data_IF_188731585248
#
_entry.id   IF_188731585248
#
_cell.length_a   1.000
_cell.length_b   1.000
_cell.length_c   1.000
_cell.angle_alpha   90.00
_cell.angle_beta   90.00
_cell.angle_gamma   90.00
#
_symmetry.space_group_name_H-M   'P 1'
#
loop_
_entity.id
_entity.type
_entity.pdbx_description
1 polymer ?
#
# COMPACT_ATOMS: atom_id res chain seq x y z
N UNK A 1 -13.74 -15.71 15.79
CA UNK A 1 -14.77 -14.94 15.20
C UNK A 1 -14.75 -15.23 13.49
N UNK A 2 -16.09 -14.82 13.53
CA UNK A 2 -16.59 -15.32 11.52
C UNK A 2 -16.49 -14.45 10.73
N UNK A 3 -15.42 -14.34 9.63
CA UNK A 3 -14.99 -12.86 8.91
C UNK A 3 -16.03 -12.04 8.62
N UNK A 4 -17.45 -12.42 8.65
CA UNK A 4 -18.60 -11.48 8.11
C UNK A 4 -18.68 -11.11 9.18
N UNK A 5 -18.53 -11.04 10.62
CA UNK A 5 -18.75 -10.57 11.94
C UNK A 5 -17.70 -9.41 12.08
N UNK A 6 -16.14 -9.69 12.09
CA UNK A 6 -15.48 -8.48 11.55
C UNK A 6 -15.42 -7.51 10.23
N UNK A 7 -15.64 -7.90 9.19
CA UNK A 7 -16.17 -7.17 8.17
C UNK A 7 -17.31 -6.37 8.66
N UNK A 8 -18.48 -6.35 9.27
CA UNK A 8 -19.64 -5.79 9.98
C UNK A 8 -19.29 -4.62 11.24
N UNK A 9 -17.91 -4.91 11.79
CA UNK A 9 -17.84 -4.46 12.79
C UNK A 9 -16.46 -3.51 12.19
N UNK A 10 -15.53 -3.65 11.26
CA UNK A 10 -14.95 -2.84 10.34
C UNK A 10 -16.02 -1.69 9.43
N UNK A 11 -16.95 -1.96 8.59
CA UNK A 11 -18.04 -1.20 8.00
C UNK A 11 -19.01 -0.53 9.51
N UNK A 12 -19.08 -0.38 10.29
CA UNK A 12 -19.76 0.20 11.36
C UNK A 12 -21.27 -0.25 10.84
N UNK A 13 -21.61 -1.93 10.30
CA UNK A 13 -23.08 -1.86 9.82
C UNK A 13 -22.89 -3.27 9.15
N UNK A 14 -24.14 -4.37 9.08
CA UNK A 14 -23.70 -5.32 8.14
C UNK A 14 -23.82 -5.21 6.74
N UNK A 15 -22.59 -6.08 6.45
CA UNK A 15 -22.33 -6.20 4.76
C UNK A 15 -23.64 -6.32 4.08
N UNK A 16 -23.81 -5.26 3.07
CA UNK A 16 -25.46 -5.81 2.08
C UNK A 16 -25.15 -6.88 1.26
N UNK A 17 -23.86 -7.21 0.64
CA UNK A 17 -24.14 -8.34 -0.54
C UNK A 17 -22.65 -9.27 -0.25
N UNK A 18 -22.27 -8.99 0.96
CA UNK A 18 -20.83 -10.03 1.13
C UNK A 18 -20.91 -11.83 0.62
N UNK A 19 -19.81 -12.25 -0.05
CA UNK A 19 -19.69 -13.27 -0.30
C UNK A 19 -18.45 -13.90 -0.19
N UNK A 20 -17.70 -13.51 -0.10
CA UNK A 20 -16.24 -13.44 1.13
C UNK A 20 -15.00 -13.00 1.27
N UNK A 21 -14.18 -13.03 2.24
CA UNK A 21 -12.86 -12.40 1.67
C UNK A 21 -12.28 -12.63 0.48
N UNK A 22 -11.63 -11.60 0.17
CA UNK A 22 -10.76 -11.58 -1.52
C UNK A 22 -9.45 -11.69 -0.38
N UNK A 23 -8.90 -10.61 0.08
CA UNK A 23 -7.83 -10.44 0.58
C UNK A 23 -7.88 -10.14 1.94
N UNK A 24 -6.94 -10.62 2.25
CA UNK A 24 -6.52 -10.29 3.97
C UNK A 24 -5.15 -9.22 3.92
N UNK A 25 -5.03 -8.38 5.25
CA UNK A 25 -4.34 -7.54 5.15
C UNK A 25 -3.19 -8.55 6.57
N UNK A 26 -1.97 -7.59 6.52
CA UNK A 26 -0.74 -8.36 6.89
C UNK A 26 -1.28 -8.78 8.47
N UNK A 27 -1.96 -8.20 9.29
CA UNK A 27 -2.32 -8.27 10.18
C UNK A 27 -3.70 -9.71 10.93
N UNK A 28 -3.82 -10.54 9.17
CA UNK A 28 -4.90 -11.56 9.11
C UNK A 28 -5.95 -10.81 9.02
N UNK A 29 -6.74 -9.83 8.62
CA UNK A 29 -8.03 -9.43 8.70
C UNK A 29 -8.48 -8.88 7.46
N UNK A 30 -9.88 -9.15 7.70
CA UNK A 30 -10.02 -8.92 6.31
C UNK A 30 -10.05 -7.59 5.45
N UNK A 31 -9.93 -7.62 4.62
CA UNK A 31 -8.92 -6.22 3.75
C UNK A 31 -10.13 -5.77 2.62
N UNK A 32 -10.35 -6.49 1.93
CA UNK A 32 -10.85 -6.71 0.43
C UNK A 32 -11.41 -7.50 0.72
N UNK A 33 -13.13 -7.50 0.76
CA UNK A 33 -14.46 -8.66 0.18
C UNK A 33 -14.94 -8.41 -1.28
N UNK A 34 -15.06 -9.52 -1.43
CA UNK A 34 -16.21 -9.97 -2.70
C UNK A 34 -17.49 -10.25 -2.43
N UNK A 35 -17.97 -8.92 -3.47
CA UNK A 35 -19.91 -9.18 -2.79
C UNK A 35 -20.24 -9.88 -4.14
N UNK A 36 -21.87 -10.29 -3.75
CA UNK A 36 -22.63 -10.47 -4.77
C UNK A 36 -22.87 -9.66 -5.83
N UNK A 37 -23.22 -9.88 -7.03
CA UNK A 37 -23.29 -8.73 -7.98
C UNK A 37 -25.00 -7.77 -7.39
N UNK A 38 -26.08 -8.43 -6.77
CA UNK A 38 -26.84 -8.04 -5.99
C UNK A 38 -27.11 -8.00 -4.42
N UNK A 39 -27.24 -7.10 -3.58
CA UNK A 39 -28.13 -7.56 -2.40
C UNK A 39 -29.07 -7.99 -2.38
N UNK A 40 -29.47 -8.34 -0.99
CA UNK A 40 -30.73 -9.42 -0.21
C UNK A 40 -31.72 -8.77 -0.64
N UNK A 41 -31.84 -7.78 -1.21
CA UNK A 41 -33.11 -6.38 -1.59
C UNK A 41 -33.06 -6.65 -3.11
N UNK A 42 -32.34 -7.27 -3.76
CA UNK A 42 -32.28 -7.56 -5.46
C UNK A 42 -31.42 -6.24 -5.94
N UNK A 43 -30.67 -5.17 -5.12
CA UNK A 43 -30.18 -3.96 -5.50
C UNK A 43 -29.30 -4.33 -6.09
N UNK A 44 -28.53 -3.48 -7.36
CA UNK A 44 -27.06 -3.68 -7.86
C UNK A 44 -26.29 -3.24 -6.66
N UNK A 45 -25.25 -3.99 -6.54
CA UNK A 45 -24.03 -3.53 -6.00
C UNK A 45 -23.10 -2.87 -6.80
N UNK A 46 -22.20 -1.68 -6.48
CA UNK A 46 -21.58 -1.05 -7.93
C UNK A 46 -20.31 -1.78 -8.28
N UNK A 47 -19.37 -2.58 -7.24
CA UNK A 47 -18.21 -3.08 -8.03
C UNK A 47 -18.16 -5.07 -7.28
N UNK A 48 -17.27 -5.48 -7.53
CA UNK A 48 -17.09 -7.04 -7.10
C UNK A 48 -16.30 -7.30 -5.93
N UNK A 49 -15.57 -5.97 -5.76
CA UNK A 49 -14.46 -6.21 -4.64
C UNK A 49 -14.47 -4.78 -4.15
N UNK A 50 -14.63 -4.55 -2.66
CA UNK A 50 -14.84 -3.42 -1.89
C UNK A 50 -13.94 -3.85 -0.31
N UNK A 51 -13.41 -2.66 -0.73
CA UNK A 51 -12.53 -2.38 0.67
C UNK A 51 -13.27 -2.35 2.01
N UNK A 52 -12.86 -2.80 2.94
CA UNK A 52 -13.18 -2.93 4.36
C UNK A 52 -12.22 -2.91 5.73
N UNK A 53 -10.74 -2.84 5.58
CA UNK A 53 -9.53 -2.43 6.33
C UNK A 53 -9.86 -0.76 6.53
N UNK A 54 -10.23 -0.73 7.85
CA UNK A 54 -10.09 0.80 8.66
C UNK A 54 -9.13 1.55 7.92
N UNK A 55 -7.92 1.24 8.39
CA UNK A 55 -6.43 1.73 8.11
C UNK A 55 -6.27 1.76 6.29
N UNK A 56 -6.73 0.81 5.84
CA UNK A 56 -6.28 1.06 4.25
C UNK A 56 -7.55 2.22 3.95
N UNK A 57 -9.08 1.79 4.25
CA UNK A 57 -9.97 3.01 3.65
C UNK A 57 -9.03 4.24 4.12
N UNK A 58 -9.04 4.43 5.49
CA UNK A 58 -8.79 5.41 5.58
C UNK A 58 -7.08 6.50 4.95
N UNK A 59 -6.51 5.65 4.76
CA UNK A 59 -5.80 6.03 3.58
C UNK A 59 -5.50 6.09 1.90
N UNK A 60 -6.64 5.44 1.53
CA UNK A 60 -7.08 6.21 0.54
C UNK A 60 -8.09 7.05 0.45
N UNK A 61 -8.94 7.33 1.53
CA UNK A 61 -9.50 8.55 1.48
C UNK A 61 -8.81 9.90 2.02
N UNK A 62 -7.43 9.52 2.65
CA UNK A 62 -6.25 11.09 2.34
C UNK A 62 -6.05 10.72 0.96
N UNK A 63 -5.81 10.31 0.30
CA UNK A 63 -5.63 10.42 -1.01
C UNK A 63 -6.94 10.83 -1.63
N UNK A 64 -8.02 10.30 -1.96
CA UNK A 64 -8.83 11.48 -2.40
C UNK A 64 -9.37 12.54 -1.96
N UNK A 65 -8.87 12.58 -0.61
CA UNK A 65 -9.26 14.28 0.11
C UNK A 65 -8.20 15.38 -0.71
N UNK A 66 -7.36 14.66 -1.59
CA UNK A 66 -5.57 15.42 -2.07
C UNK A 66 -6.55 15.86 -3.32
N UNK A 67 -7.05 15.53 -3.77
CA UNK A 67 -7.69 15.46 -5.22
C UNK A 67 -7.31 14.19 -6.25
N UNK A 68 -7.17 12.93 -5.32
CA UNK A 68 -6.77 12.13 -5.64
C UNK A 68 -7.29 11.42 -7.00
N UNK A 69 -8.49 11.69 -7.03
CA UNK A 69 -9.53 10.93 -8.30
C UNK A 69 -9.03 11.84 -9.49
N UNK A 70 -9.19 13.45 -9.52
CA UNK A 70 -9.03 14.56 -10.69
C UNK A 70 -7.83 14.06 -10.77
N UNK A 71 -6.73 13.55 -10.00
CA UNK A 71 -5.25 13.52 -10.72
C UNK A 71 -4.81 12.12 -11.50
N UNK A 72 -5.75 11.06 -10.82
CA UNK A 72 -5.35 9.99 -11.48
C UNK A 72 -6.35 10.17 -12.60
N UNK A 73 -7.18 10.26 -12.52
CA UNK A 73 -8.26 11.05 -14.13
C UNK A 73 -6.83 11.27 -15.35
N UNK A 74 -6.24 12.27 -14.86
CA UNK A 74 -5.93 12.75 -15.83
C UNK A 74 -4.64 12.00 -16.09
N UNK A 75 -4.04 11.15 -15.07
CA UNK A 75 -2.96 10.55 -15.57
C UNK A 75 -3.45 9.61 -16.36
N UNK A 76 -4.33 9.21 -16.66
CA UNK A 76 -5.03 7.95 -17.36
C UNK A 76 -4.90 8.70 -18.64
N UNK A 77 -5.48 9.76 -18.87
CA UNK A 77 -5.69 10.45 -20.17
C UNK A 77 -4.31 10.91 -20.93
N UNK A 78 -3.38 10.97 -20.30
CA UNK A 78 -2.12 11.54 -20.14
C UNK A 78 -0.96 10.10 -20.68
N UNK A 79 -1.33 8.96 -19.96
CA UNK A 79 -0.52 7.72 -19.90
C UNK A 79 -1.14 6.46 -20.81
N UNK A 80 -0.84 5.96 -21.67
CA UNK A 80 -1.30 5.07 -22.33
C UNK A 80 -1.05 3.70 -21.64
N UNK A 81 -0.52 3.41 -21.02
CA UNK A 81 -0.09 2.82 -20.12
C UNK A 81 -1.80 2.24 -18.84
N UNK A 82 -1.59 3.56 -18.68
CA UNK A 82 -2.74 3.62 -17.16
C UNK A 82 -4.18 3.42 -17.97
N UNK A 83 -4.13 3.92 -19.41
CA UNK A 83 -5.28 3.87 -20.07
C UNK A 83 -5.33 2.25 -20.13
N UNK A 84 -4.78 1.71 -20.50
CA UNK A 84 -4.62 0.15 -21.21
C UNK A 84 -5.10 -0.99 -19.65
N UNK A 85 -4.52 -0.57 -18.79
CA UNK A 85 -4.42 -1.23 -17.42
C UNK A 85 -6.05 -1.07 -16.83
N UNK A 86 -6.62 0.38 -17.13
CA UNK A 86 -7.68 0.96 -16.82
C UNK A 86 -9.06 0.32 -17.17
N UNK A 87 -8.74 -0.05 -18.88
CA UNK A 87 -9.64 -0.06 -19.47
C UNK A 87 -9.73 -1.59 -19.37
N UNK A 88 -8.80 -2.90 -19.06
CA UNK A 88 -8.44 -3.91 -18.97
C UNK A 88 -8.98 -4.29 -17.95
N UNK A 89 -8.92 -3.85 -16.60
CA UNK A 89 -9.81 -3.90 -15.35
C UNK A 89 -11.46 -3.39 -15.22
N UNK A 90 -11.68 -2.76 -16.11
CA UNK A 90 -13.05 -2.38 -16.00
C UNK A 90 -13.58 -3.47 -17.27
N UNK A 91 -12.83 -4.02 -17.96
CA UNK A 91 -13.51 -5.19 -18.71
C UNK A 91 -13.58 -6.84 -17.86
N UNK A 92 -12.03 -6.63 -17.43
CA UNK A 92 -12.37 -7.85 -16.16
C UNK A 92 -13.52 -7.93 -15.26
N UNK A 93 -13.64 -6.59 -14.44
CA UNK A 93 -14.93 -6.64 -13.65
C UNK A 93 -16.35 -6.65 -14.28
N UNK A 94 -16.62 -6.42 -15.54
CA UNK A 94 -17.46 -6.82 -16.23
C UNK A 94 -18.06 -8.26 -16.68
N UNK A 95 -16.75 -8.85 -17.23
CA UNK A 95 -17.02 -10.35 -17.12
C UNK A 95 -17.16 -11.23 -15.84
N UNK A 96 -16.69 -10.48 -14.61
CA UNK A 96 -16.86 -11.28 -13.17
C UNK A 96 -18.15 -11.23 -12.81
N UNK A 97 -18.87 -10.43 -13.50
CA UNK A 97 -20.28 -9.97 -12.74
C UNK A 97 -21.40 -9.51 -14.76
N UNK A 98 -21.50 -10.16 -15.33
CA UNK A 98 -22.13 -10.37 -16.41
C UNK A 98 -24.09 -10.08 -16.39
N UNK A 99 -24.06 -10.32 -15.20
CA UNK A 99 -25.49 -9.42 -15.30
C UNK A 99 -25.66 -7.86 -14.72
N UNK A 100 -24.48 -7.48 -14.95
CA UNK A 100 -24.06 -6.16 -14.42
C UNK A 100 -23.16 -5.41 -15.66
N UNK A 101 -24.07 -4.37 -16.34
CA UNK A 101 -22.84 -3.67 -17.20
C UNK A 101 -21.92 -2.81 -17.07
N UNK A 102 -21.57 -2.41 -15.48
CA UNK A 102 -20.45 -1.88 -15.44
C UNK A 102 -19.76 -1.91 -14.93
N UNK A 103 -18.33 -1.18 -15.42
CA UNK A 103 -16.79 -1.63 -14.81
C UNK A 103 -16.82 -1.22 -13.09
N UNK A 104 -15.37 -1.26 -12.79
CA UNK A 104 -15.24 -0.84 -11.45
C UNK A 104 -16.03 -0.10 -11.02
N UNK A 105 -16.23 0.66 -9.82
CA UNK A 105 -17.31 1.53 -9.09
C UNK A 105 -18.76 1.61 -9.54
N UNK A 106 -19.34 0.61 -10.53
CA UNK A 106 -20.14 0.89 -12.00
C UNK A 106 -20.06 1.93 -12.87
N UNK A 107 -18.60 2.26 -13.21
CA UNK A 107 -18.28 2.86 -13.80
C UNK A 107 -18.80 2.52 -15.41
N UNK A 108 -19.32 3.67 -16.27
CA UNK A 108 -19.77 3.51 -17.42
C UNK A 108 -19.48 4.16 -18.31
N UNK A 109 -19.00 4.80 -17.99
CA UNK A 109 -17.95 5.92 -19.09
C UNK A 109 -16.16 5.23 -19.07
N UNK A 110 -15.21 5.43 -20.41
CA UNK A 110 -14.32 4.97 -20.48
C UNK A 110 -12.98 6.25 -19.67
N UNK A 111 -12.10 6.32 -19.30
CA UNK A 111 -11.26 7.27 -18.58
C UNK A 111 -11.42 7.56 -17.45
N UNK A 112 -12.90 8.03 -16.80
CA UNK A 112 -12.81 7.87 -15.27
C UNK A 112 -12.65 7.60 -14.37
N UNK A 113 -12.54 7.85 -13.24
CA UNK A 113 -12.57 6.92 -12.25
C UNK A 113 -13.77 7.70 -11.28
N UNK A 114 -14.26 6.55 -10.77
CA UNK A 114 -15.56 7.27 -9.75
C UNK A 114 -14.72 7.27 -8.32
N UNK A 115 -13.51 6.36 -7.78
CA UNK A 115 -13.70 6.50 -6.72
C UNK A 115 -12.18 5.61 -6.93
N UNK A 116 -11.33 5.81 -5.80
CA UNK A 116 -9.90 4.93 -5.84
C UNK A 116 -10.48 3.77 -4.72
N UNK A 117 -10.72 3.97 -3.67
CA UNK A 117 -11.60 2.92 -3.12
C UNK A 117 -11.63 1.57 -4.00
N UNK A 118 -12.89 1.78 -5.06
CA UNK A 118 -13.23 0.74 -5.61
C UNK A 118 -11.97 -0.09 -6.48
N UNK A 119 -10.98 0.88 -7.14
CA UNK A 119 -9.86 0.50 -7.83
C UNK A 119 -8.86 -0.12 -7.04
N UNK A 120 -8.79 0.33 -6.10
CA UNK A 120 -8.02 -0.19 -4.70
C UNK A 120 -8.04 -1.45 -4.47
N UNK A 121 -9.52 -1.82 -4.14
CA UNK A 121 -9.97 -3.63 -3.71
C UNK A 121 -9.53 -4.19 -4.83
N UNK A 122 -10.08 -3.53 -5.94
CA UNK A 122 -9.72 -4.11 -7.76
C UNK A 122 -8.05 -4.91 -7.97
N UNK A 123 -7.34 -3.81 -7.72
CA UNK A 123 -6.11 -4.39 -8.11
C UNK A 123 -5.52 -5.28 -7.05
N UNK A 124 -5.82 -4.93 -5.64
CA UNK A 124 -5.32 -6.01 -4.50
C UNK A 124 -5.84 -7.21 -4.44
N UNK A 125 -7.06 -7.59 -5.26
CA UNK A 125 -8.16 -9.08 -5.40
C UNK A 125 -7.65 -9.37 -6.65
N UNK A 126 -7.41 -8.66 -7.41
CA UNK A 126 -7.01 -9.38 -9.17
C UNK A 126 -5.78 -8.61 -9.36
N UNK A 127 -4.39 -9.09 -8.78
CA UNK A 127 -3.20 -8.06 -9.17
C UNK A 127 -2.93 -8.94 -10.42
N UNK A 128 -2.69 -7.47 -11.42
CA UNK A 128 -2.14 -7.97 -12.85
C UNK A 128 -0.84 -9.16 -12.93
N UNK A 129 -1.39 -10.05 -13.01
CA UNK A 129 -0.23 -11.53 -13.49
C UNK A 129 -0.09 -11.18 -14.53
N UNK A 130 1.04 -10.91 -15.18
CA UNK A 130 1.85 -11.50 -16.36
C UNK A 130 1.32 -10.72 -17.82
N UNK A 131 2.32 -10.42 -18.35
CA UNK A 131 2.50 -9.86 -19.92
C UNK A 131 1.50 -9.09 -20.87
N UNK A 132 1.59 -7.50 -20.37
CA UNK A 132 2.39 -6.97 -21.67
C UNK A 132 3.32 -6.19 -21.35
N UNK A 133 4.40 -6.58 -22.84
CA UNK A 133 5.77 -6.23 -22.33
C UNK A 133 6.31 -5.01 -22.38
N UNK A 134 6.38 -4.13 -21.34
CA UNK A 134 6.77 -3.22 -20.63
C UNK A 134 7.30 -3.74 -19.44
N UNK A 135 8.10 -4.30 -18.51
CA UNK A 135 8.94 -3.96 -17.83
C UNK A 135 10.18 -3.48 -18.80
N UNK A 136 10.18 -2.17 -18.16
CA UNK A 136 11.38 -0.99 -18.58
C UNK A 136 13.14 -1.77 -17.90
N UNK A 137 13.27 -3.43 -18.55
CA UNK A 137 14.69 -3.49 -18.52
C UNK A 137 15.08 -3.99 -19.59
N UNK A 138 15.39 -2.87 -20.44
CA UNK A 138 17.15 -2.12 -20.78
C UNK A 138 17.16 -1.53 -22.11
N UNK A 139 17.61 -0.04 -21.80
CA UNK A 139 18.17 0.57 -22.30
C UNK A 139 19.37 0.93 -21.92
N UNK A 140 20.38 -0.20 -22.28
CA UNK A 140 21.87 -0.03 -22.70
C UNK A 140 21.88 0.98 -24.00
N UNK A 141 22.14 2.25 -23.22
CA UNK A 141 22.19 3.20 -24.08
C UNK A 141 21.68 4.29 -24.94
N UNK A 142 21.07 4.99 -24.09
CA UNK A 142 20.90 6.39 -24.46
C UNK A 142 19.83 6.62 -23.39
N UNK A 143 20.31 7.75 -22.74
CA UNK A 143 20.09 9.16 -22.04
C UNK A 143 18.87 9.72 -22.33
N UNK A 144 17.79 9.71 -21.13
CA UNK A 144 16.61 10.67 -20.46
C UNK A 144 15.72 9.97 -19.83
N UNK A 145 15.80 10.25 -18.86
CA UNK A 145 14.76 11.60 -18.15
C UNK A 145 14.74 11.54 -16.79
N UNK A 146 15.64 12.40 -15.85
CA UNK A 146 15.60 11.77 -14.53
C UNK A 146 14.32 12.57 -13.55
N UNK A 147 13.11 12.30 -14.02
CA UNK A 147 12.37 13.48 -13.83
C UNK A 147 11.29 13.05 -13.03
N UNK A 148 10.83 11.51 -12.84
CA UNK A 148 10.06 10.64 -11.77
C UNK A 148 10.42 10.14 -11.18
N UNK A 149 11.85 10.12 -11.09
CA UNK A 149 12.26 9.47 -9.42
C UNK A 149 12.45 10.61 -7.83
N UNK A 150 12.41 11.73 -8.48
CA UNK A 150 12.53 12.59 -7.51
C UNK A 150 11.94 12.66 -6.36
N UNK A 151 10.19 12.82 -7.11
CA UNK A 151 8.95 12.87 -6.12
C UNK A 151 8.73 11.51 -4.99
N UNK A 152 9.32 10.43 -5.39
CA UNK A 152 9.22 9.04 -4.67
C UNK A 152 10.02 9.22 -3.91
N UNK A 153 11.08 9.32 -3.92
CA UNK A 153 12.17 9.70 -3.25
C UNK A 153 11.41 10.55 -2.03
N UNK A 154 11.56 11.51 -1.96
CA UNK A 154 10.91 12.71 -1.22
C UNK A 154 9.06 12.48 -0.77
N UNK A 155 8.88 11.41 -0.80
CA UNK A 155 7.66 11.20 -0.12
C UNK A 155 8.35 10.29 1.10
N UNK A 156 8.65 9.05 0.11
CA UNK A 156 9.43 8.20 1.23
C UNK A 156 10.32 8.78 1.93
N UNK A 157 11.34 10.09 1.65
CA UNK A 157 12.13 10.85 3.08
C UNK A 157 11.39 11.27 3.82
N UNK A 158 9.78 11.69 3.46
CA UNK A 158 8.62 12.09 4.25
C UNK A 158 8.49 11.30 5.17
N UNK A 159 8.09 9.87 4.77
CA UNK A 159 7.38 9.26 5.53
C UNK A 159 8.36 8.43 6.68
N UNK A 160 9.59 8.36 6.31
CA UNK A 160 10.75 7.97 7.07
C UNK A 160 10.90 9.06 8.51
N UNK A 161 11.16 10.54 8.01
CA UNK A 161 11.39 11.43 9.18
C UNK A 161 9.55 11.75 10.19
N UNK A 162 8.56 11.11 9.19
CA UNK A 162 7.10 11.41 10.14
C UNK A 162 7.30 9.85 11.13
N UNK A 163 7.89 9.02 10.60
CA UNK A 163 8.10 8.07 11.86
C UNK A 163 8.90 7.89 12.26
N UNK A 164 10.26 8.61 12.18
CA UNK A 164 11.11 9.15 13.38
C UNK A 164 10.53 10.08 14.50
N UNK A 165 10.30 11.09 14.33
CA UNK A 165 9.17 11.84 15.03
C UNK A 165 8.42 10.69 15.90
N UNK A 166 7.40 10.06 15.50
CA UNK A 166 6.19 8.97 16.22
C UNK A 166 7.67 8.26 17.15
N UNK A 167 8.69 7.69 16.31
CA UNK A 167 9.68 7.20 17.44
C UNK A 167 9.79 7.96 18.56
N UNK A 168 10.60 9.30 18.37
CA UNK A 168 11.29 10.17 19.46
C UNK A 168 9.85 9.71 20.67
N UNK A 169 8.82 10.31 19.94
CA UNK A 169 7.46 10.91 20.83
C UNK A 169 7.14 9.62 21.62
N UNK A 170 7.27 8.17 21.05
CA UNK A 170 7.02 6.93 21.92
C UNK A 170 8.20 6.42 22.84
N UNK A 171 9.47 6.46 22.25
CA UNK A 171 10.51 6.62 23.85
C UNK A 171 10.73 7.63 24.78
N UNK A 172 10.11 9.00 24.78
CA UNK A 172 9.70 9.56 25.59
C UNK A 172 8.57 9.41 26.36
N UNK A 173 7.21 8.75 25.98
CA UNK A 173 6.57 8.58 26.95
C UNK A 173 6.67 6.91 27.21
N UNK A 174 7.35 6.21 27.02
CA UNK A 174 7.07 4.88 27.22
C UNK A 174 8.36 4.27 28.65
N UNK A 175 6.93 3.68 29.17
CA UNK A 175 7.80 3.31 30.69
C UNK A 175 8.94 2.35 30.26
N UNK A 176 9.19 1.70 28.76
CA UNK A 176 10.45 0.51 28.71
C UNK A 176 10.78 1.33 27.36
N UNK A 177 11.57 2.21 27.30
CA UNK A 177 12.43 2.67 26.21
C UNK A 177 13.48 1.98 25.67
N UNK A 178 13.73 1.22 26.53
CA UNK A 178 15.46 0.43 26.47
C UNK A 178 14.35 -0.39 25.36
N UNK A 179 13.37 -1.10 25.15
CA UNK A 179 12.68 -1.71 23.89
C UNK A 179 12.65 -1.16 22.99
N UNK A 180 12.55 -0.11 22.46
CA UNK A 180 12.09 0.54 21.50
C UNK A 180 13.80 0.97 20.76
N UNK A 181 14.55 1.07 21.56
CA UNK A 181 15.93 1.41 21.14
C UNK A 181 16.27 0.19 20.72
N UNK A 182 16.40 -1.49 21.30
CA UNK A 182 16.99 -2.63 21.20
C UNK A 182 15.86 -3.07 19.49
N UNK A 183 14.93 -2.67 19.41
CA UNK A 183 14.06 -2.96 18.09
C UNK A 183 14.61 -2.30 17.00
N UNK A 184 15.08 -0.72 17.18
CA UNK A 184 15.84 0.01 16.74
C UNK A 184 17.41 -0.29 16.37
N UNK A 185 17.91 -0.64 16.77
CA UNK A 185 19.00 -1.57 16.49
C UNK A 185 18.99 -2.64 15.56
N UNK A 186 18.33 -3.56 16.22
CA UNK A 186 17.75 -5.09 15.72
C UNK A 186 17.50 -4.24 13.58
N UNK A 187 16.87 -3.69 13.56
CA UNK A 187 16.62 -3.17 12.24
C UNK A 187 17.72 -2.15 11.57
N UNK A 188 18.63 -1.56 12.00
CA UNK A 188 19.67 -0.90 11.32
C UNK A 188 20.73 -1.89 11.70
N UNK A 189 20.74 -3.22 12.22
CA UNK A 189 21.52 -3.98 11.80
C UNK A 189 21.60 -4.61 10.68
N UNK A 190 20.36 -5.03 10.66
CA UNK A 190 19.54 -5.79 9.39
C UNK A 190 19.58 -4.53 8.16
N UNK A 191 19.49 -3.95 7.76
CA UNK A 191 19.67 -2.92 7.11
C UNK A 191 21.43 -2.46 6.51
N UNK A 192 22.40 -2.81 7.67
CA UNK A 192 23.58 -2.44 7.18
C UNK A 192 24.25 -3.95 6.68
N UNK A 193 23.84 -4.95 6.91
CA UNK A 193 23.55 -6.15 6.40
C UNK A 193 23.30 -6.29 5.19
N UNK A 194 22.46 -5.56 4.89
CA UNK A 194 21.73 -5.35 3.02
C UNK A 194 22.43 -4.63 2.49
N UNK A 195 22.17 -2.93 3.04
CA UNK A 195 22.58 -2.01 1.76
C UNK A 195 24.17 -1.45 1.97
N UNK A 196 24.90 -1.67 2.94
CA UNK A 196 26.40 -1.78 3.09
C UNK A 196 26.81 -0.49 3.43
N UNK A 197 27.88 0.20 3.25
CA UNK A 197 28.02 1.01 4.09
C UNK A 197 28.36 2.61 3.37
N UNK A 198 28.33 2.32 1.81
CA UNK A 198 28.22 2.98 0.64
C UNK A 198 27.08 2.86 0.09
N UNK A 199 26.10 3.43 0.28
CA UNK A 199 25.27 3.55 -0.90
C UNK A 199 23.59 4.92 -1.16
N UNK A 200 23.19 5.05 -2.07
CA UNK A 200 22.58 6.49 -2.61
C UNK A 200 21.17 6.22 -1.60
N UNK A 201 20.40 7.31 -1.56
CA UNK A 201 18.97 7.50 -1.25
C UNK A 201 18.09 6.42 -2.29
N UNK A 202 18.23 6.21 -3.31
CA UNK A 202 17.19 5.64 -4.28
C UNK A 202 17.63 4.28 -3.73
N UNK A 203 18.97 3.64 -3.71
CA UNK A 203 18.95 1.95 -2.94
C UNK A 203 18.58 1.73 -1.35
N UNK A 204 18.50 2.94 -0.96
CA UNK A 204 17.99 2.98 0.31
C UNK A 204 16.26 2.96 0.34
N UNK A 205 15.81 3.84 -0.76
CA UNK A 205 14.72 3.16 -0.96
C UNK A 205 13.69 2.19 -1.52
N UNK A 206 14.58 1.57 -2.44
CA UNK A 206 14.39 0.22 -2.74
C UNK A 206 14.77 -1.00 -1.91
N UNK A 207 15.63 -0.75 -1.01
CA UNK A 207 15.46 -2.14 0.27
C UNK A 207 13.86 -1.60 0.89
N UNK A 208 13.62 -0.79 1.52
CA UNK A 208 12.59 -0.07 1.75
C UNK A 208 11.60 -0.78 1.60
N UNK A 209 11.11 -0.83 0.00
CA UNK A 209 9.60 -1.61 -0.45
C UNK A 209 9.62 -2.93 -0.08
N UNK A 210 10.53 -3.71 0.63
CA UNK A 210 10.17 -5.08 0.99
C UNK A 210 10.92 -5.18 2.78
N UNK A 211 11.12 -4.03 3.12
CA UNK A 211 11.52 -4.16 4.22
C UNK A 211 10.64 -4.49 5.77
N UNK A 212 9.47 -4.87 5.62
CA UNK A 212 8.50 -5.18 6.32
C UNK A 212 8.66 -6.76 6.92
N UNK A 213 9.54 -7.44 6.02
CA UNK A 213 9.65 -8.84 6.10
C UNK A 213 10.65 -9.13 6.68
N UNK A 214 11.90 -8.50 6.73
CA UNK A 214 13.20 -8.82 7.06
C UNK A 214 13.59 -7.74 8.47
N UNK A 215 12.83 -6.63 8.38
CA UNK A 215 12.96 -5.66 10.16
C UNK A 215 11.80 -6.65 10.80
N UNK A 216 10.73 -7.14 10.50
CA UNK A 216 9.88 -8.40 11.20
C UNK A 216 11.05 -9.36 12.19
N UNK A 217 11.65 -10.08 11.19
CA UNK A 217 12.67 -11.39 10.94
C UNK A 217 13.66 -10.32 12.38
N UNK A 218 14.25 -9.79 11.83
CA UNK A 218 15.03 -8.88 12.77
C UNK A 218 14.72 -8.60 14.11
N UNK A 219 13.77 -8.23 14.63
CA UNK A 219 13.06 -7.80 15.52
C UNK A 219 12.71 -8.78 16.63
N UNK A 220 12.05 -10.31 15.87
CA UNK A 220 11.81 -11.81 16.29
C UNK A 220 13.42 -12.32 17.06
N UNK A 221 14.53 -12.17 16.24
CA UNK A 221 15.53 -12.70 16.40
C UNK A 221 16.11 -12.12 17.91
N UNK A 222 15.47 -10.66 18.53
CA UNK A 222 16.04 -9.93 19.57
C UNK A 222 15.54 -10.03 20.85
N UNK A 223 14.00 -10.03 20.41
CA UNK A 223 13.16 -10.37 21.57
C UNK A 223 11.87 -11.19 20.90
N UNK A 224 11.58 -12.45 21.22
CA UNK A 224 11.12 -13.48 20.60
C UNK A 224 8.94 -13.34 21.55
N UNK A 225 9.69 -12.25 22.62
CA UNK A 225 7.87 -12.08 23.84
C UNK A 225 7.63 -10.77 23.93
N UNK A 226 7.22 -9.72 23.19
CA UNK A 226 6.34 -8.75 23.75
C UNK A 226 6.06 -7.91 22.86
N UNK A 227 4.61 -7.41 22.28
CA UNK A 227 4.13 -5.98 21.74
C UNK A 227 4.30 -5.51 20.57
N UNK A 228 5.45 -6.41 19.58
CA UNK A 228 6.44 -5.85 18.37
C UNK A 228 5.16 -5.69 17.40
N UNK A 229 4.22 -6.66 16.84
CA UNK A 229 3.34 -6.06 15.78
C UNK A 229 3.11 -4.93 15.81
N UNK A 230 2.55 -4.02 17.15
CA UNK A 230 2.36 -2.03 16.67
C UNK A 230 3.24 -1.50 16.43
N UNK A 231 4.50 -1.91 17.00
CA UNK A 231 5.71 -0.83 16.35
C UNK A 231 6.71 -0.85 15.81
N UNK A 232 6.40 -2.38 14.97
CA UNK A 232 7.71 -2.39 13.67
C UNK A 232 7.81 -1.25 12.72
N UNK A 233 6.35 -0.95 12.49
CA UNK A 233 6.48 -0.04 11.38
C UNK A 233 7.44 1.40 11.28
N UNK A 234 6.82 1.79 12.78
CA UNK A 234 7.54 3.17 13.34
C UNK A 234 9.20 2.70 14.00
N UNK A 235 9.39 1.62 13.97
CA UNK A 235 11.25 1.87 14.38
C UNK A 235 11.69 1.74 13.00
N UNK A 236 10.70 0.78 11.66
CA UNK A 236 11.56 0.81 10.36
C UNK A 236 11.89 2.10 9.87
N UNK A 237 10.54 2.64 10.26
CA UNK A 237 10.75 3.90 9.22
C UNK A 237 11.50 4.51 10.42
N UNK A 238 12.28 4.86 11.56
CA UNK A 238 13.13 5.44 12.23
C UNK A 238 13.99 5.17 11.74
N UNK A 239 14.49 3.95 11.82
CA UNK A 239 15.67 3.01 11.41
C UNK A 239 15.99 3.77 10.08
N UNK A 240 14.90 3.71 9.25
CA UNK A 240 15.34 4.12 7.60
C UNK A 240 15.66 5.82 7.54
N UNK A 241 15.07 6.46 8.64
CA UNK A 241 15.48 8.08 8.47
C UNK A 241 16.91 8.21 9.09
N UNK A 242 17.40 7.66 10.37
CA UNK A 242 18.56 7.55 10.56
C UNK A 242 19.67 6.87 10.21
N UNK A 243 19.15 6.27 9.04
CA UNK A 243 20.10 5.40 8.02
C UNK A 243 20.32 6.18 6.84
N UNK A 244 19.29 7.08 6.26
CA UNK A 244 19.55 8.06 5.37
C UNK A 244 20.74 9.18 5.07
N UNK A 245 21.06 9.71 6.30
CA UNK A 245 22.02 10.10 6.84
C UNK A 245 23.53 9.92 6.16
N UNK A 246 23.52 8.38 6.11
CA UNK A 246 24.93 8.02 5.60
C UNK A 246 25.24 7.88 3.95
N UNK A 247 23.40 8.11 3.73
CA UNK A 247 24.10 7.90 1.67
C UNK A 247 24.70 9.18 1.39
N UNK A 248 25.40 8.86 0.62
CA UNK A 248 26.48 9.35 -0.82
C UNK A 248 25.63 10.85 -1.05
N UNK A 249 24.99 10.69 -1.54
CA UNK A 249 23.83 11.41 -1.64
C UNK A 249 22.88 12.35 -1.10
N UNK A 250 23.42 12.44 0.24
CA UNK A 250 22.06 12.96 1.31
C UNK A 250 22.07 14.50 1.38
N UNK A 251 21.30 14.78 1.11
CA UNK A 251 21.05 16.43 1.30
C UNK A 251 20.11 16.79 2.55
N UNK A 252 20.55 17.42 3.71
CA UNK A 252 20.10 17.88 4.77
C UNK A 252 18.60 18.07 4.87
#
# INVERSE_FOLDING_TARGET
>A
MKDEAVVARQLGRPPRAFRRVAVRCPYGRPAVTEQWPRDGAGAPFPTTYYLTCPQLVAAISRLEARGGVERWTRAVEEDSALRESLDRANEEQRELRPELPGGIGGSTRSGSLKCLHAHAAFALARPLTGNAGHAPDNVTGQTTSLTRMPIALDQTRREWELGHRRFQQEVREAPRSEAWLEELEAVTAALRRRVGQSFTLAELADAYASAEVWSREAVEETEPASGWPRRLSTVTDAAFHLYSRGAVDYEP
#
